data_IF_419542764417
#
_entry.id   IF_419542764417
#
_cell.length_a   1.000
_cell.length_b   1.000
_cell.length_c   1.000
_cell.angle_alpha   90.00
_cell.angle_beta   90.00
_cell.angle_gamma   90.00
#
_symmetry.space_group_name_H-M   'P 1'
#
loop_
_entity.id
_entity.type
_entity.pdbx_description
1 polymer ?
#
# COMPACT_ATOMS: atom_id res chain seq x y z
N UNK A 1 10.67 27.15 15.30
CA UNK A 1 10.91 28.41 16.10
C UNK A 1 11.19 27.95 17.34
N UNK A 2 11.81 28.49 18.10
CA UNK A 2 13.38 28.41 18.95
C UNK A 2 12.94 28.33 20.11
N UNK A 3 12.96 27.27 21.04
CA UNK A 3 12.58 27.27 22.82
C UNK A 3 13.91 27.85 24.06
N UNK A 4 12.87 29.13 23.52
CA UNK A 4 13.67 30.11 24.82
C UNK A 4 11.96 31.20 25.61
N UNK A 5 10.87 30.63 25.52
CA UNK A 5 10.25 31.44 26.19
C UNK A 5 9.12 30.74 26.27
N UNK A 6 9.51 30.19 27.28
CA UNK A 6 8.07 29.60 28.66
C UNK A 6 8.66 28.96 29.34
N UNK A 7 8.75 29.76 30.83
CA UNK A 7 8.71 29.29 32.05
C UNK A 7 8.18 28.08 32.72
N UNK A 8 8.91 28.07 34.37
CA UNK A 8 8.58 26.26 34.79
C UNK A 8 7.43 26.02 35.05
N UNK A 9 5.91 26.85 34.70
CA UNK A 9 4.86 26.29 35.24
C UNK A 9 4.11 25.45 34.27
N UNK A 10 4.68 25.68 32.99
CA UNK A 10 3.97 24.96 31.62
C UNK A 10 4.86 23.68 31.28
N UNK A 11 5.78 23.45 31.78
CA UNK A 11 6.64 22.14 31.80
C UNK A 11 5.23 21.10 31.58
N UNK A 12 4.44 20.94 32.56
CA UNK A 12 3.88 19.54 32.58
C UNK A 12 2.95 18.99 31.59
N UNK A 13 2.38 20.21 30.76
CA UNK A 13 1.58 20.51 29.89
C UNK A 13 2.35 20.29 28.60
N UNK A 14 3.65 20.97 28.11
CA UNK A 14 4.49 20.65 27.18
C UNK A 14 5.02 19.74 27.30
N UNK A 15 5.21 18.52 28.46
CA UNK A 15 5.66 17.22 28.42
C UNK A 15 4.63 16.30 27.97
N UNK A 16 3.40 16.70 27.88
CA UNK A 16 2.37 16.23 27.27
C UNK A 16 2.57 16.26 25.21
N UNK A 17 2.75 17.56 24.93
CA UNK A 17 3.07 17.21 23.87
C UNK A 17 4.89 17.67 23.31
N UNK A 18 5.62 17.14 23.71
CA UNK A 18 7.01 16.87 23.52
C UNK A 18 7.08 16.17 22.28
N UNK A 19 7.17 16.87 21.08
CA UNK A 19 8.02 17.05 19.48
C UNK A 19 8.97 16.26 19.80
N UNK A 20 9.93 16.09 20.58
CA UNK A 20 10.91 15.18 20.55
C UNK A 20 11.18 13.91 20.96
N UNK A 21 10.02 13.85 22.30
CA UNK A 21 9.47 12.54 22.80
C UNK A 21 9.01 11.93 21.65
N UNK A 22 7.98 12.41 20.65
CA UNK A 22 7.76 11.78 19.24
C UNK A 22 8.56 11.46 18.52
N UNK A 23 9.40 12.35 18.49
CA UNK A 23 11.08 12.07 17.57
C UNK A 23 11.73 11.52 18.13
N UNK A 24 12.14 10.51 19.31
CA UNK A 24 12.44 9.95 19.56
C UNK A 24 14.27 10.25 20.31
N UNK A 25 14.38 11.20 21.06
CA UNK A 25 15.57 11.37 21.74
C UNK A 25 15.94 10.34 22.30
N UNK A 26 15.45 9.25 22.06
CA UNK A 26 16.35 7.63 22.54
C UNK A 26 15.98 6.50 21.74
N UNK A 27 16.63 6.81 20.51
CA UNK A 27 16.72 5.58 19.68
C UNK A 27 15.72 5.18 18.75
N UNK A 28 14.22 5.16 19.06
CA UNK A 28 13.73 4.79 17.67
C UNK A 28 12.05 5.40 17.87
N UNK A 29 11.95 6.77 17.75
CA UNK A 29 10.72 7.44 17.08
C UNK A 29 9.38 7.10 16.77
N UNK A 30 8.67 7.62 16.53
CA UNK A 30 7.33 7.45 15.43
C UNK A 30 7.78 7.99 14.25
N UNK A 31 7.76 7.40 13.01
CA UNK A 31 8.04 8.69 11.65
C UNK A 31 6.72 8.97 11.55
N UNK A 32 6.52 10.09 11.44
CA UNK A 32 5.11 10.75 11.24
C UNK A 32 5.57 11.91 10.28
N UNK A 33 4.48 12.42 9.20
CA UNK A 33 4.86 13.48 8.98
C UNK A 33 3.08 14.40 8.54
N UNK A 34 3.21 15.18 9.17
CA UNK A 34 1.94 15.94 9.11
C UNK A 34 1.75 16.61 7.64
N UNK A 35 0.46 16.93 6.75
CA UNK A 35 0.15 17.21 5.44
C UNK A 35 -0.78 17.65 5.16
N UNK A 36 -1.21 18.89 4.68
CA UNK A 36 -2.63 19.60 4.25
C UNK A 36 -3.29 18.84 2.48
N UNK A 37 -4.31 18.74 3.04
CA UNK A 37 -4.89 18.63 1.65
C UNK A 37 -5.16 19.31 0.55
N UNK A 38 -4.58 19.18 -0.65
CA UNK A 38 -4.96 19.90 -1.47
C UNK A 38 -6.40 19.64 -2.11
N UNK A 39 -7.40 20.51 -2.38
CA UNK A 39 -8.87 20.11 -3.27
C UNK A 39 -9.00 20.16 -4.61
N UNK A 40 -9.44 19.18 -4.94
CA UNK A 40 -9.98 19.23 -6.16
C UNK A 40 -11.21 18.93 -6.58
N UNK A 41 -11.48 19.34 -8.09
CA UNK A 41 -12.73 18.67 -8.26
C UNK A 41 -13.55 17.10 -8.71
N UNK A 42 -14.25 16.97 -8.75
CA UNK A 42 -14.49 15.79 -8.61
C UNK A 42 -14.31 15.34 -10.09
N UNK A 43 -14.26 15.80 -11.29
CA UNK A 43 -13.63 15.51 -12.39
C UNK A 43 -12.54 14.79 -12.22
N UNK A 44 -11.98 15.56 -11.98
CA UNK A 44 -10.39 15.48 -11.23
C UNK A 44 -9.87 14.29 -10.39
N UNK A 45 -11.05 14.28 -9.55
CA UNK A 45 -10.94 12.88 -8.72
C UNK A 45 -10.70 11.81 -9.14
N UNK A 46 -11.89 11.72 -10.03
CA UNK A 46 -11.93 10.67 -10.98
C UNK A 46 -11.46 10.08 -12.05
N UNK A 47 -10.57 11.27 -13.04
CA UNK A 47 -9.58 11.02 -13.36
C UNK A 47 -8.38 10.44 -13.22
N UNK A 48 -8.17 10.94 -11.98
CA UNK A 48 -6.76 10.62 -11.24
C UNK A 48 -7.31 8.92 -10.55
N UNK A 49 -8.29 9.18 -9.87
CA UNK A 49 -8.68 7.30 -9.78
C UNK A 49 -8.55 6.30 -10.81
N UNK A 50 -8.42 6.82 -11.89
CA UNK A 50 -8.58 5.73 -13.52
C UNK A 50 -7.37 5.36 -13.57
N UNK A 51 -5.73 5.91 -12.81
CA UNK A 51 -4.80 5.44 -13.09
C UNK A 51 -4.61 4.42 -12.41
N UNK A 52 -5.01 4.20 -11.31
CA UNK A 52 -5.05 2.94 -10.68
C UNK A 52 -5.86 1.69 -11.33
N UNK A 53 -5.29 0.45 -10.95
CA UNK A 53 -5.52 -0.85 -11.19
C UNK A 53 -6.64 -1.53 -9.92
N UNK A 54 -7.38 -0.19 -9.40
CA UNK A 54 -8.26 -0.69 -8.40
C UNK A 54 -9.19 -0.14 -8.77
N UNK A 55 -10.05 -0.13 -9.99
CA UNK A 55 -11.54 0.14 -10.45
C UNK A 55 -12.38 -0.93 -9.82
N UNK A 56 -12.39 -2.10 -9.58
CA UNK A 56 -13.75 -2.41 -8.76
C UNK A 56 -13.69 -2.41 -7.72
N UNK A 57 -13.30 -1.84 -6.72
CA UNK A 57 -13.07 -1.56 -5.27
C UNK A 57 -12.83 0.15 -5.08
N UNK A 58 -12.29 0.72 -5.70
CA UNK A 58 -12.15 2.31 -5.73
C UNK A 58 -13.15 3.19 -6.02
N UNK A 59 -13.91 2.66 -7.56
CA UNK A 59 -14.51 3.71 -8.24
C UNK A 59 -15.66 3.29 -7.39
N UNK A 60 -16.62 2.14 -7.56
CA UNK A 60 -17.36 2.17 -6.50
C UNK A 60 -17.48 2.48 -4.91
N UNK A 61 -16.47 3.01 -4.36
CA UNK A 61 -16.57 3.12 -2.80
C UNK A 61 -16.61 5.30 -3.54
N UNK A 62 -15.71 5.93 -4.58
CA UNK A 62 -15.86 6.82 -4.99
C UNK A 62 -17.50 7.52 -5.44
N UNK A 63 -17.99 6.54 -5.92
CA UNK A 63 -19.89 6.39 -6.19
C UNK A 63 -20.32 6.77 -4.99
N UNK A 64 -20.16 6.06 -3.65
CA UNK A 64 -20.83 5.73 -2.62
C UNK A 64 -20.66 6.79 -1.68
N UNK A 65 -19.24 7.47 -2.05
CA UNK A 65 -18.73 8.87 -1.54
C UNK A 65 -20.05 9.79 -1.97
N UNK A 66 -20.06 9.89 -3.63
CA UNK A 66 -20.58 10.97 -4.17
C UNK A 66 -22.13 10.48 -4.48
N UNK A 67 -22.54 9.66 -3.91
CA UNK A 67 -24.56 9.41 -3.60
C UNK A 67 -24.76 10.01 -2.90
N UNK A 68 -23.97 10.19 -1.49
CA UNK A 68 -24.83 10.38 -0.52
C UNK A 68 -24.06 12.00 -0.20
N UNK A 69 -25.32 12.92 0.22
CA UNK A 69 -24.91 14.88 0.99
C UNK A 69 -24.98 14.67 1.86
N UNK A 70 -23.09 14.30 2.93
CA UNK A 70 -23.47 14.52 4.37
C UNK A 70 -24.01 15.70 4.99
N UNK A 71 -25.04 15.58 5.86
CA UNK A 71 -25.33 16.14 6.66
C UNK A 71 -24.52 17.33 7.64
N UNK A 72 -24.69 18.19 7.31
CA UNK A 72 -23.70 19.50 8.03
C UNK A 72 -22.94 19.39 9.88
N UNK A 73 -23.98 18.54 9.68
CA UNK A 73 -23.52 17.60 11.37
C UNK A 73 -23.68 16.33 11.36
N UNK A 74 -22.62 15.81 10.53
CA UNK A 74 -22.40 14.54 10.78
C UNK A 74 -21.57 13.98 11.70
N UNK A 75 -22.04 13.22 12.72
CA UNK A 75 -21.16 12.94 13.91
C UNK A 75 -20.58 11.43 13.58
N UNK A 76 -18.75 11.76 13.33
CA UNK A 76 -18.51 10.49 13.24
C UNK A 76 -17.97 9.75 11.43
N UNK A 77 -17.33 8.95 11.18
CA UNK A 77 -16.77 8.29 10.21
C UNK A 77 -17.22 6.92 10.41
N UNK A 78 -18.62 6.25 9.66
CA UNK A 78 -19.25 5.46 9.67
C UNK A 78 -18.51 4.10 8.81
N UNK A 79 -17.37 4.62 8.04
CA UNK A 79 -16.49 3.39 7.79
C UNK A 79 -14.86 4.04 8.09
N UNK A 80 -13.77 3.39 8.31
CA UNK A 80 -12.57 3.18 7.76
C UNK A 80 -12.35 2.36 6.86
N UNK A 81 -10.60 2.85 6.22
CA UNK A 81 -10.55 2.46 4.48
C UNK A 81 -9.11 1.64 5.26
N UNK A 82 -8.52 0.36 4.21
CA UNK A 82 -7.96 -0.16 3.97
C UNK A 82 -7.30 -0.18 2.72
N UNK A 83 -6.38 0.02 2.31
CA UNK A 83 -5.44 0.38 1.42
C UNK A 83 -4.50 -0.87 0.75
N UNK A 84 -4.84 -1.59 -0.19
CA UNK A 84 -3.76 -2.93 0.01
C UNK A 84 -2.70 -2.59 -1.19
N UNK A 85 -2.21 -2.20 -1.83
CA UNK A 85 -0.81 -1.70 -2.67
C UNK A 85 0.61 -1.93 -2.45
N UNK A 86 1.08 -2.93 -3.30
CA UNK A 86 2.89 -2.98 -3.16
C UNK A 86 3.80 -1.90 -3.21
N UNK A 87 3.36 -0.92 -4.49
CA UNK A 87 3.79 0.15 -4.86
C UNK A 87 3.68 1.43 -3.86
N UNK A 88 4.32 2.44 -3.38
CA UNK A 88 4.34 3.42 -2.64
C UNK A 88 3.62 4.50 -3.74
N UNK A 89 3.56 4.78 -4.79
CA UNK A 89 3.22 6.13 -5.34
C UNK A 89 1.65 6.10 -5.66
N UNK A 90 1.35 4.80 -5.82
CA UNK A 90 -0.22 4.47 -6.25
C UNK A 90 -0.94 4.26 -4.48
N UNK A 91 -0.28 3.95 -3.61
CA UNK A 91 -0.91 4.01 -2.34
C UNK A 91 -1.04 5.24 -1.71
N UNK A 92 -0.01 6.41 -1.94
CA UNK A 92 -0.07 7.72 -1.33
C UNK A 92 -1.41 8.29 -2.40
N UNK A 93 -1.22 8.22 -3.74
CA UNK A 93 -1.83 8.52 -4.84
C UNK A 93 -3.57 7.66 -4.35
N UNK A 94 -3.64 6.85 -4.28
CA UNK A 94 -5.24 6.44 -4.03
C UNK A 94 -5.73 6.88 -2.50
N UNK A 95 -4.73 7.15 -1.53
CA UNK A 95 -5.13 7.85 -0.27
C UNK A 95 -5.36 9.21 -0.59
N UNK A 96 -4.53 10.20 -1.46
CA UNK A 96 -4.75 10.98 -1.36
C UNK A 96 -6.43 11.44 -2.21
N UNK A 97 -6.41 10.97 -3.17
CA UNK A 97 -7.66 10.90 -3.52
C UNK A 97 -9.29 10.10 -3.06
N UNK A 98 -8.73 9.32 -1.77
CA UNK A 98 -10.05 9.21 -1.19
C UNK A 98 -10.22 10.24 -0.18
N UNK A 99 -9.23 10.64 0.32
CA UNK A 99 -9.23 11.98 1.06
C UNK A 99 -10.00 13.51 0.63
N UNK A 100 -9.26 13.53 -0.67
CA UNK A 100 -9.93 14.80 -1.68
C UNK A 100 -11.67 14.62 -1.29
N UNK A 101 -12.31 13.12 -1.81
CA UNK A 101 -13.39 13.10 -2.41
C UNK A 101 -14.33 12.95 -1.18
N UNK A 102 -13.75 12.57 0.13
CA UNK A 102 -14.44 12.49 1.21
C UNK A 102 -14.33 13.94 1.90
N UNK A 103 -13.30 15.15 1.58
CA UNK A 103 -13.16 16.25 1.91
C UNK A 103 -14.43 16.82 1.10
N UNK A 104 -14.64 16.73 -0.09
CA UNK A 104 -15.39 17.20 -0.72
C UNK A 104 -16.96 17.17 -0.51
N UNK A 105 -16.79 16.00 0.29
CA UNK A 105 -18.46 15.27 0.18
C UNK A 105 -18.69 15.98 2.16
N UNK A 106 -18.07 16.71 2.83
CA UNK A 106 -18.01 17.16 3.97
C UNK A 106 -18.10 15.73 5.16
N UNK A 107 -17.18 15.04 4.58
CA UNK A 107 -16.65 13.95 5.49
C UNK A 107 -15.60 13.98 6.18
N UNK A 108 -14.84 14.88 5.74
CA UNK A 108 -13.81 15.72 6.90
C UNK A 108 -13.98 17.06 6.82
N UNK A 109 -13.79 17.16 8.18
CA UNK A 109 -13.93 18.71 8.65
C UNK A 109 -12.70 19.44 8.63
N UNK A 110 -11.56 18.79 8.40
CA UNK A 110 -9.80 19.62 8.32
C UNK A 110 -9.59 18.68 6.94
N UNK A 111 -8.60 19.59 6.40
CA UNK A 111 -7.64 19.34 5.18
C UNK A 111 -6.59 18.71 6.24
N UNK A 112 -6.29 18.34 7.59
CA UNK A 112 -4.82 18.13 7.69
C UNK A 112 -5.38 16.50 7.93
N UNK A 113 -3.93 16.23 7.32
CA UNK A 113 -3.65 14.54 7.94
C UNK A 113 -2.71 14.46 8.54
N UNK A 114 -2.26 13.11 8.90
CA UNK A 114 -1.11 12.46 9.05
C UNK A 114 -0.48 11.15 8.42
N UNK A 115 0.81 11.11 8.11
CA UNK A 115 0.86 10.19 7.98
C UNK A 115 2.14 9.27 8.89
N UNK A 116 1.60 8.03 9.44
CA UNK A 116 2.23 7.37 10.44
C UNK A 116 2.88 6.70 9.72
N UNK A 117 4.22 6.18 10.16
CA UNK A 117 4.92 5.28 9.73
C UNK A 117 5.21 3.87 10.75
N UNK A 118 4.50 2.77 9.98
CA UNK A 118 4.03 2.00 11.54
C UNK A 118 4.82 0.49 10.86
N UNK A 119 5.79 0.46 12.21
CA UNK A 119 6.46 -0.82 12.07
C UNK A 119 6.51 -1.97 13.01
N UNK A 120 5.80 -3.11 12.72
CA UNK A 120 5.77 -4.40 13.27
C UNK A 120 7.09 -4.87 14.59
N UNK A 121 6.52 -4.82 15.65
CA UNK A 121 7.88 -4.54 16.20
C UNK A 121 8.06 -4.13 17.38
N UNK A 122 8.11 -2.73 17.08
CA UNK A 122 8.55 -0.92 17.76
C UNK A 122 7.70 -1.10 18.68
N UNK A 123 8.04 -0.93 19.72
CA UNK A 123 7.09 -0.74 21.34
C UNK A 123 6.58 0.47 21.23
N UNK A 124 5.95 0.99 21.00
CA UNK A 124 5.15 2.62 21.31
C UNK A 124 4.71 2.34 22.24
N UNK A 125 4.37 3.81 22.96
CA UNK A 125 3.38 3.69 24.10
C UNK A 125 2.02 4.27 23.77
N UNK A 126 0.85 4.08 24.05
CA UNK A 126 -0.42 4.63 23.64
C UNK A 126 -0.43 6.11 23.36
N UNK A 127 0.30 6.84 24.45
CA UNK A 127 0.20 8.07 24.63
C UNK A 127 0.72 8.78 23.50
N UNK A 128 1.72 8.37 22.62
CA UNK A 128 2.00 8.47 21.50
C UNK A 128 1.14 8.99 20.46
N UNK A 129 0.53 7.62 20.35
CA UNK A 129 -0.46 7.30 19.33
C UNK A 129 -1.76 8.17 19.45
N UNK A 130 -1.57 8.81 20.91
CA UNK A 130 -3.47 9.30 21.43
C UNK A 130 -3.01 11.02 21.13
N UNK A 131 -1.84 11.63 21.09
CA UNK A 131 -1.52 12.49 21.08
C UNK A 131 -1.50 13.42 19.64
N UNK A 132 -0.65 11.96 18.56
CA UNK A 132 -0.70 12.11 17.10
C UNK A 132 -2.35 11.91 16.60
N UNK A 133 -3.45 11.00 16.77
CA UNK A 133 -4.81 11.43 16.52
C UNK A 133 -5.41 12.12 17.05
N UNK A 134 -5.00 13.08 18.45
CA UNK A 134 -5.49 14.40 18.69
C UNK A 134 -5.07 15.76 17.85
N UNK A 135 -3.80 15.14 17.32
CA UNK A 135 -3.11 16.22 16.39
C UNK A 135 -4.14 17.13 15.24
N UNK A 136 -4.82 15.69 14.55
CA UNK A 136 -5.82 15.52 13.54
C UNK A 136 -7.33 15.38 13.63
N UNK A 137 -7.55 16.27 14.59
CA UNK A 137 -8.93 15.94 15.30
C UNK A 137 -9.74 16.70 13.85
N UNK A 138 -11.15 15.57 13.26
CA UNK A 138 -11.81 16.64 11.62
C UNK A 138 -10.70 16.00 10.67
N UNK A 139 -9.63 15.43 10.56
CA UNK A 139 -8.83 15.22 9.50
C UNK A 139 -8.53 13.61 9.74
N UNK A 140 -7.79 13.41 8.82
CA UNK A 140 -7.58 11.65 8.83
C UNK A 140 -5.97 11.34 9.37
N UNK A 141 -5.54 10.24 9.73
CA UNK A 141 -4.77 9.05 9.88
C UNK A 141 -4.10 8.20 8.63
N UNK A 142 -3.24 8.37 7.91
CA UNK A 142 -2.94 7.55 7.09
C UNK A 142 -1.70 6.94 8.18
N UNK A 143 -2.44 5.29 8.25
CA UNK A 143 -0.95 4.57 9.07
C UNK A 143 -0.14 3.09 7.50
N UNK A 144 0.60 3.69 7.50
CA UNK A 144 1.58 2.50 6.90
C UNK A 144 2.31 1.57 7.02
N UNK A 145 1.77 0.74 6.77
CA UNK A 145 2.36 -0.68 7.34
C UNK A 145 4.05 -0.31 6.68
N UNK A 146 4.85 -0.90 7.30
CA UNK A 146 6.23 -1.08 6.51
C UNK A 146 6.90 -2.22 7.63
N UNK A 147 6.73 -3.43 6.63
CA UNK A 147 7.25 -4.54 6.67
C UNK A 147 8.32 -4.68 6.64
N UNK A 148 9.07 -5.48 7.75
CA UNK A 148 10.91 -5.28 7.69
C UNK A 148 11.27 -6.33 6.73
N UNK A 149 11.98 -6.60 5.73
CA UNK A 149 12.22 -7.04 4.88
C UNK A 149 13.25 -8.25 5.12
N UNK A 150 13.67 -8.06 6.49
CA UNK A 150 14.66 -9.72 6.97
C UNK A 150 13.87 -10.60 7.50
N UNK A 151 13.14 -10.38 7.94
CA UNK A 151 12.25 -11.00 8.90
C UNK A 151 10.82 -11.77 9.08
N UNK A 152 11.03 -13.14 7.92
CA UNK A 152 10.09 -13.41 7.94
C UNK A 152 9.35 -14.65 8.93
N UNK A 153 9.93 -14.43 10.02
CA UNK A 153 9.57 -16.02 10.84
C UNK A 153 8.92 -15.66 12.59
N UNK A 154 9.93 -14.56 12.89
CA UNK A 154 9.86 -14.96 14.50
C UNK A 154 9.45 -13.45 15.39
N UNK A 155 8.47 -12.39 14.85
CA UNK A 155 8.07 -11.48 14.56
C UNK A 155 6.95 -11.09 14.71
N UNK A 156 5.84 -12.13 14.42
CA UNK A 156 4.29 -12.30 14.76
C UNK A 156 3.85 -11.56 15.57
N UNK A 157 4.41 -12.22 16.85
CA UNK A 157 4.13 -12.07 18.32
C UNK A 157 4.54 -10.67 19.23
N UNK A 158 5.78 -10.17 18.80
CA UNK A 158 6.07 -8.64 18.67
C UNK A 158 5.72 -7.63 18.10
N UNK A 159 4.63 -7.64 17.19
CA UNK A 159 3.82 -6.70 16.05
C UNK A 159 2.62 -6.48 16.75
N UNK A 160 1.78 -8.44 16.85
CA UNK A 160 0.59 -8.03 17.46
C UNK A 160 0.13 -6.83 18.33
N UNK A 161 1.24 -6.64 19.22
CA UNK A 161 0.72 -6.11 20.57
C UNK A 161 0.91 -4.55 20.07
N UNK A 162 1.85 -4.18 19.23
CA UNK A 162 1.76 -3.01 18.96
C UNK A 162 0.72 -2.38 17.95
N UNK A 163 -0.34 -3.25 16.92
CA UNK A 163 -1.08 -3.68 15.89
C UNK A 163 -2.18 -3.08 17.19
N UNK A 164 -2.39 -3.71 18.37
CA UNK A 164 -3.26 -3.89 19.33
C UNK A 164 -3.69 -2.47 19.89
N UNK A 165 -2.65 -1.78 20.51
CA UNK A 165 -2.51 -0.61 20.75
C UNK A 165 -3.23 0.20 19.84
N UNK A 166 -2.38 0.18 18.73
CA UNK A 166 -2.70 1.36 17.72
C UNK A 166 -3.82 1.54 17.47
N UNK A 167 -4.86 -0.14 17.02
CA UNK A 167 -6.13 0.08 17.24
C UNK A 167 -6.92 0.10 18.08
N UNK A 168 -6.95 0.29 19.60
CA UNK A 168 -7.09 0.89 20.74
C UNK A 168 -7.31 2.20 20.58
N UNK A 169 -6.51 3.05 20.48
CA UNK A 169 -6.21 4.35 19.99
C UNK A 169 -7.20 4.94 19.20
N UNK A 170 -7.23 4.39 17.61
CA UNK A 170 -7.92 4.27 16.83
C UNK A 170 -9.54 4.09 16.92
N UNK A 171 -10.04 3.33 17.92
CA UNK A 171 -11.41 2.87 18.22
C UNK A 171 -11.80 4.48 19.26
N UNK A 172 -10.63 5.00 19.62
CA UNK A 172 -11.13 5.60 20.62
C UNK A 172 -11.46 7.22 20.04
N UNK A 173 -10.90 7.02 19.26
CA UNK A 173 -11.18 8.42 17.79
C UNK A 173 -11.51 8.33 16.86
N UNK A 174 -12.33 7.04 16.76
CA UNK A 174 -12.64 6.30 15.31
C UNK A 174 -14.17 7.52 15.04
N UNK A 175 -14.81 8.56 15.50
CA UNK A 175 -15.86 9.70 15.50
C UNK A 175 -15.12 10.89 14.93
N UNK A 176 -13.84 10.94 15.28
CA UNK A 176 -13.04 12.51 15.04
C UNK A 176 -12.43 12.42 13.97
N UNK A 177 -11.76 11.13 13.95
CA UNK A 177 -10.93 10.99 13.01
C UNK A 177 -10.85 9.81 11.88
N UNK A 178 -10.42 10.00 10.93
CA UNK A 178 -10.89 8.50 9.45
C UNK A 178 -9.20 7.99 9.72
N UNK A 179 -9.37 6.89 10.06
CA UNK A 179 -7.87 6.18 9.63
C UNK A 179 -8.14 5.33 8.50
N UNK A 180 -7.15 5.29 7.35
CA UNK A 180 -6.56 4.67 6.45
C UNK A 180 -5.52 4.14 6.89
N UNK A 181 -5.67 2.54 6.53
CA UNK A 181 -4.68 1.25 7.27
C UNK A 181 -3.85 1.22 5.56
N UNK A 182 -2.73 1.30 5.22
CA UNK A 182 -2.00 0.94 3.99
C UNK A 182 -0.89 -0.71 4.46
N UNK A 183 -1.57 -1.37 3.53
CA UNK A 183 -0.55 -2.89 3.92
C UNK A 183 -0.38 -3.44 2.48
N UNK A 184 0.70 -4.06 2.63
CA UNK A 184 0.83 -4.95 1.33
C UNK A 184 0.12 -5.89 1.27
N UNK A 185 0.18 -6.14 -0.57
CA UNK A 185 -0.84 -7.34 -0.69
C UNK A 185 -1.08 -8.49 -0.32
N UNK A 186 0.06 -8.86 0.31
CA UNK A 186 0.28 -10.05 0.72
C UNK A 186 0.82 -10.31 2.25
N UNK A 187 0.25 -8.91 2.84
CA UNK A 187 0.49 -8.95 4.52
C UNK A 187 -0.92 -9.54 5.26
N UNK A 188 -1.53 -11.06 4.87
CA UNK A 188 -2.05 -11.44 5.35
C UNK A 188 -2.58 -11.93 7.12
N UNK A 189 -1.14 -12.15 7.01
CA UNK A 189 -1.48 -11.93 8.56
C UNK A 189 -1.82 -11.25 9.64
N UNK A 190 -0.77 -9.99 9.24
CA UNK A 190 -0.67 -8.97 9.99
C UNK A 190 -2.54 -8.06 10.00
N UNK A 191 -2.99 -8.19 8.34
CA UNK A 191 -4.13 -7.94 8.22
C UNK A 191 -5.42 -8.35 9.40
N UNK A 192 -5.24 -9.98 9.55
CA UNK A 192 -6.26 -10.26 10.54
C UNK A 192 -6.64 -9.90 11.56
N UNK A 193 -4.51 -9.75 12.25
CA UNK A 193 -4.44 -9.45 13.77
C UNK A 193 -5.26 -7.75 13.93
N UNK A 194 -5.37 -7.07 12.32
CA UNK A 194 -6.00 -5.83 12.36
C UNK A 194 -7.76 -6.14 12.87
N UNK A 195 -8.42 -6.95 11.48
CA UNK A 195 -9.55 -7.39 11.70
C UNK A 195 -10.05 -8.12 13.56
N UNK A 196 -9.34 -8.18 13.96
CA UNK A 196 -9.27 -9.16 15.20
C UNK A 196 -9.57 -8.24 16.15
N UNK A 197 -8.42 -7.03 16.09
CA UNK A 197 -8.61 -5.76 16.85
C UNK A 197 -9.41 -4.90 16.76
N UNK A 198 -9.93 -4.54 15.23
CA UNK A 198 -11.12 -3.62 15.04
C UNK A 198 -12.35 -3.61 15.44
N UNK A 199 -12.55 -4.91 15.82
CA UNK A 199 -14.06 -5.16 16.43
C UNK A 199 -15.20 -4.89 15.90
N UNK A 200 -15.93 -4.16 15.90
CA UNK A 200 -17.13 -3.68 15.46
C UNK A 200 -16.72 -2.48 14.48
N UNK A 201 -15.83 -2.52 14.17
CA UNK A 201 -15.47 -1.18 13.47
C UNK A 201 -15.31 -1.38 11.72
N UNK A 202 -16.41 -1.02 10.73
CA UNK A 202 -16.57 -1.24 9.73
C UNK A 202 -15.40 -0.52 8.44
N UNK A 203 -15.00 -1.40 7.75
CA UNK A 203 -13.48 -1.30 7.09
C UNK A 203 -14.44 -1.63 5.52
N UNK A 204 -13.88 -0.77 4.79
CA UNK A 204 -13.98 -0.72 2.99
C UNK A 204 -12.65 -0.80 2.62
N UNK A 205 -12.28 -2.27 2.10
CA UNK A 205 -11.10 -2.56 1.41
C UNK A 205 -10.98 -2.01 0.17
N UNK A 206 -9.63 -1.65 -0.34
CA UNK A 206 -9.66 -0.68 -1.70
C UNK A 206 -8.05 -0.94 -1.90
N UNK A 207 -8.45 -2.46 -2.87
CA UNK A 207 -7.76 -3.46 -3.49
C UNK A 207 -7.25 -2.86 -4.88
N UNK A 208 -5.81 -2.91 -4.98
CA UNK A 208 -5.50 -2.98 -6.30
C UNK A 208 -5.27 -4.24 -7.06
N UNK A 209 -5.93 -4.33 -8.14
CA UNK A 209 -5.60 -5.82 -9.15
C UNK A 209 -4.96 -5.94 -10.06
N UNK A 210 -4.08 -7.04 -10.53
CA UNK A 210 -4.13 -7.14 -11.92
C UNK A 210 -4.87 -7.45 -13.04
N UNK A 211 -3.93 -6.85 -13.76
CA UNK A 211 -4.80 -6.73 -15.02
C UNK A 211 -3.71 -7.45 -16.35
N UNK A 212 -4.16 -7.92 -17.04
CA UNK A 212 -3.77 -8.56 -18.54
C UNK A 212 -4.38 -8.16 -19.75
N UNK A 213 -3.91 -9.03 -20.73
CA UNK A 213 -4.30 -8.62 -22.16
C UNK A 213 -4.68 -7.47 -22.92
N UNK A 214 -6.18 -7.57 -22.91
CA UNK A 214 -6.80 -6.43 -23.97
C UNK A 214 -6.78 -5.02 -22.79
N UNK A 215 -7.31 -5.71 -21.47
CA UNK A 215 -7.15 -4.57 -19.98
C UNK A 215 -5.83 -3.78 -19.50
N UNK A 216 -4.80 -4.44 -19.55
CA UNK A 216 -3.21 -3.70 -19.91
C UNK A 216 -3.05 -3.09 -20.98
N UNK A 217 -3.86 -3.46 -22.49
CA UNK A 217 -3.81 -2.60 -23.83
C UNK A 217 -4.91 -1.23 -23.39
N UNK A 218 -5.66 -1.36 -22.87
CA UNK A 218 -6.64 0.00 -22.36
C UNK A 218 -6.13 1.29 -21.69
N UNK A 219 -5.48 0.48 -20.65
CA UNK A 219 -4.18 1.66 -19.64
C UNK A 219 -3.30 1.81 -20.65
N UNK A 220 -2.66 1.74 -20.72
CA UNK A 220 -1.21 2.31 -22.08
C UNK A 220 -1.76 2.89 -22.84
N UNK A 221 -3.04 2.81 -23.54
CA UNK A 221 -3.58 3.58 -24.24
C UNK A 221 -4.20 5.13 -23.78
N UNK A 222 -4.84 4.39 -22.44
CA UNK A 222 -4.83 6.18 -21.69
C UNK A 222 -3.93 6.63 -21.33
N UNK A 223 -2.97 6.25 -20.90
CA UNK A 223 -2.00 7.02 -20.29
C UNK A 223 -1.30 7.53 -21.31
N UNK A 224 -1.46 7.09 -22.73
CA UNK A 224 -0.94 7.99 -24.31
C UNK A 224 -2.00 9.14 -24.63
N UNK A 225 -2.74 8.72 -24.28
CA UNK A 225 -4.00 10.09 -25.01
C UNK A 225 -3.58 10.85 -23.75
N UNK A 226 -3.73 11.24 -22.27
CA UNK A 226 -3.73 11.80 -21.46
C UNK A 226 -2.08 12.27 -21.54
N UNK A 227 -0.77 11.93 -22.42
CA UNK A 227 0.42 12.37 -22.43
C UNK A 227 0.10 13.17 -24.26
N UNK A 228 -1.01 12.94 -24.51
CA UNK A 228 -1.42 13.74 -26.06
C UNK A 228 -0.25 13.21 -26.85
N UNK A 229 0.43 11.67 -27.31
CA UNK A 229 1.01 11.30 -28.03
C UNK A 229 -0.06 10.05 -28.75
N UNK A 230 0.45 9.68 -29.93
CA UNK A 230 0.04 8.70 -31.11
C UNK A 230 0.52 7.55 -29.92
N UNK A 231 0.09 6.16 -30.44
CA UNK A 231 0.68 4.62 -29.73
C UNK A 231 1.42 4.20 -31.13
N UNK A 232 2.08 3.56 -31.17
CA UNK A 232 2.76 2.65 -32.06
C UNK A 232 3.10 1.26 -31.32
N UNK A 233 3.16 -0.02 -32.32
CA UNK A 233 3.18 -1.26 -32.05
C UNK A 233 3.98 -1.40 -31.06
N UNK A 234 5.34 -0.69 -30.78
CA UNK A 234 6.38 -0.63 -29.71
C UNK A 234 6.16 -0.56 -28.48
N UNK A 235 4.94 0.11 -28.54
CA UNK A 235 4.09 0.42 -27.06
C UNK A 235 3.63 -1.29 -26.35
N UNK A 236 3.18 -1.80 -27.00
CA UNK A 236 2.26 -3.47 -27.13
C UNK A 236 3.24 -4.43 -27.50
N UNK A 237 4.42 -4.58 -27.60
CA UNK A 237 5.72 -5.81 -27.80
C UNK A 237 5.68 -6.13 -27.11
N UNK A 238 5.84 -5.50 -25.74
CA UNK A 238 6.60 -5.89 -24.19
C UNK A 238 5.55 -6.51 -23.61
N UNK A 239 4.04 -6.46 -23.98
CA UNK A 239 3.02 -7.13 -23.16
C UNK A 239 2.34 -8.22 -23.68
N UNK A 240 2.73 -9.36 -22.64
CA UNK A 240 2.89 -10.62 -22.56
C UNK A 240 0.97 -10.94 -22.56
N UNK A 241 0.46 -11.81 -23.20
CA UNK A 241 -1.42 -11.79 -22.96
C UNK A 241 -1.59 -12.53 -21.79
N UNK A 242 -0.67 -13.20 -21.04
CA UNK A 242 -1.27 -14.52 -20.21
C UNK A 242 -0.43 -13.74 -18.52
N UNK A 243 0.48 -12.56 -18.67
CA UNK A 243 0.69 -12.30 -17.68
C UNK A 243 0.36 -10.87 -16.80
N UNK A 244 0.08 -11.33 -15.85
CA UNK A 244 -0.71 -9.89 -14.93
C UNK A 244 0.55 -8.85 -14.70
N UNK A 245 -0.50 -7.61 -15.06
CA UNK A 245 0.67 -6.11 -15.01
C UNK A 245 -0.42 -5.90 -13.30
N UNK A 246 0.52 -4.92 -12.13
CA UNK A 246 0.03 -4.18 -11.85
C UNK A 246 0.36 -2.64 -12.54
N UNK A 247 -0.66 -1.42 -12.04
CA UNK A 247 0.01 -0.07 -12.25
C UNK A 247 1.35 0.16 -12.34
N UNK A 248 2.18 -0.17 -11.59
CA UNK A 248 3.80 0.44 -11.50
C UNK A 248 4.02 -0.21 -13.08
N UNK A 249 3.81 -1.74 -13.19
CA UNK A 249 4.70 -2.42 -14.63
C UNK A 249 4.55 -1.66 -15.42
N UNK A 250 3.24 -1.50 -15.91
CA UNK A 250 2.60 -0.72 -16.61
C UNK A 250 3.15 0.58 -16.89
N UNK A 251 3.08 1.69 -16.10
CA UNK A 251 3.91 2.85 -15.82
C UNK A 251 5.23 2.77 -16.47
N UNK A 252 6.08 1.71 -15.85
CA UNK A 252 7.56 1.80 -16.54
C UNK A 252 7.04 1.58 -17.59
N UNK A 253 6.48 0.50 -18.47
CA UNK A 253 6.75 0.23 -19.99
C UNK A 253 6.06 1.19 -20.79
N UNK A 254 5.00 2.09 -20.23
CA UNK A 254 4.55 3.18 -21.07
C UNK A 254 5.92 4.43 -20.57
N UNK A 255 6.83 4.69 -19.68
CA UNK A 255 7.40 6.05 -19.43
C UNK A 255 9.19 5.35 -20.22
N UNK A 256 9.23 3.94 -20.59
CA UNK A 256 10.59 3.79 -21.26
C UNK A 256 9.97 3.90 -22.83
N UNK A 257 8.69 3.36 -22.82
CA UNK A 257 8.59 3.70 -24.63
C UNK A 257 8.35 5.49 -24.68
N UNK A 258 8.31 5.99 -23.99
CA UNK A 258 7.54 7.17 -24.39
C UNK A 258 8.69 8.33 -24.36
N UNK A 259 9.86 7.74 -23.02
CA UNK A 259 11.37 7.92 -23.18
C UNK A 259 11.92 7.76 -24.78
N UNK A 260 11.76 6.89 -25.05
CA UNK A 260 12.32 6.41 -26.11
C UNK A 260 11.61 6.72 -27.40
N UNK A 261 10.24 7.07 -27.76
CA UNK A 261 9.70 8.15 -28.57
C UNK A 261 10.00 9.43 -28.89
N UNK A 262 10.58 10.13 -27.35
CA UNK A 262 10.74 11.31 -27.01
C UNK A 262 12.19 11.58 -27.74
N UNK A 263 13.10 10.68 -27.75
CA UNK A 263 14.58 11.09 -27.70
C UNK A 263 14.75 10.44 -29.43
N UNK A 264 13.95 9.68 -30.44
CA UNK A 264 13.73 8.97 -31.35
C UNK A 264 13.22 10.38 -32.73
N UNK A 265 12.16 10.12 -32.08
CA UNK A 265 11.40 10.70 -33.03
C UNK A 265 10.77 12.09 -33.11
N UNK A 266 10.77 13.22 -31.68
CA UNK A 266 10.44 14.41 -31.17
C UNK A 266 11.55 14.87 -31.10
N UNK A 267 13.17 14.61 -30.07
CA UNK A 267 14.63 15.15 -29.95
C UNK A 267 15.19 14.72 -30.16
N UNK A 268 15.51 14.12 -31.68
CA UNK A 268 16.79 13.62 -32.09
C UNK A 268 17.80 13.66 -31.58
N UNK A 269 18.44 14.76 -31.28
CA UNK A 269 19.55 15.46 -31.20
C UNK A 269 19.98 14.91 -29.10
N UNK A 270 18.78 13.80 -28.53
CA UNK A 270 19.04 13.41 -27.66
C UNK A 270 19.25 11.98 -27.34
N UNK A 271 19.92 11.21 -28.43
CA UNK A 271 19.05 9.87 -29.12
C UNK A 271 20.23 9.02 -28.68
N UNK A 272 21.26 9.86 -28.18
CA UNK A 272 22.75 9.46 -27.90
C UNK A 272 22.65 9.11 -26.03
N UNK A 273 21.61 10.36 -25.39
CA UNK A 273 22.06 10.14 -23.68
C UNK A 273 21.21 8.93 -23.31
N UNK A 274 21.58 8.43 -22.54
CA UNK A 274 21.58 6.96 -21.58
C UNK A 274 20.78 7.74 -20.81
N UNK A 275 19.42 6.51 -20.98
CA UNK A 275 18.34 6.53 -19.64
C UNK A 275 19.13 6.13 -18.75
N UNK A 276 18.59 7.08 -17.39
CA UNK A 276 19.20 6.08 -15.72
C UNK A 276 17.73 5.26 -15.77
N UNK A 277 17.82 4.23 -15.59
CA UNK A 277 16.67 2.66 -15.43
C UNK A 277 16.84 2.93 -13.97
N UNK A 278 15.66 3.48 -13.75
CA UNK A 278 14.80 2.70 -12.49
C UNK A 278 15.18 1.61 -12.10
N UNK A 279 16.00 1.14 -11.22
CA UNK A 279 15.83 -0.17 -10.24
C UNK A 279 14.46 -0.40 -10.49
N UNK A 280 13.95 -0.73 -10.98
CA UNK A 280 12.72 -1.22 -10.27
C UNK A 280 12.66 -2.70 -9.85
N UNK A 281 13.05 -2.37 -8.24
CA UNK A 281 12.81 -3.74 -7.38
C UNK A 281 11.52 -4.48 -8.00
N UNK A 282 11.86 -5.27 -9.06
CA UNK A 282 11.29 -6.49 -9.63
C UNK A 282 10.34 -7.06 -8.46
N UNK A 283 9.38 -6.68 -8.04
CA UNK A 283 8.90 -7.99 -7.06
C UNK A 283 8.65 -9.32 -7.99
N UNK A 284 10.29 -9.86 -8.02
CA UNK A 284 10.25 -11.02 -8.31
C UNK A 284 9.12 -11.84 -7.52
N UNK A 285 8.32 -12.56 -8.24
CA UNK A 285 6.99 -13.36 -7.32
C UNK A 285 8.38 -14.35 -7.23
N UNK A 286 9.10 -14.05 -5.66
CA UNK A 286 9.74 -14.86 -4.95
C UNK A 286 9.64 -16.21 -5.49
N UNK A 287 10.71 -17.00 -5.90
CA UNK A 287 11.00 -17.92 -6.72
C UNK A 287 10.44 -19.00 -6.13
N UNK A 288 9.52 -20.07 -6.87
CA UNK A 288 8.93 -20.83 -6.16
C UNK A 288 9.74 -21.21 -4.81
N UNK A 289 9.13 -21.69 -3.65
CA UNK A 289 9.70 -22.03 -2.19
C UNK A 289 10.77 -22.99 -2.27
N UNK A 290 10.58 -23.54 -3.45
CA UNK A 290 11.55 -25.06 -4.05
C UNK A 290 12.60 -23.88 -4.45
N UNK A 291 13.03 -22.79 -4.81
CA UNK A 291 14.14 -22.29 -5.73
C UNK A 291 14.91 -21.36 -4.75
N UNK A 292 14.28 -20.77 -3.77
CA UNK A 292 14.63 -20.26 -2.20
C UNK A 292 15.54 -21.29 -1.45
N UNK A 293 14.87 -22.23 -1.34
CA UNK A 293 15.42 -23.48 -0.91
C UNK A 293 16.50 -23.90 -1.11
N UNK A 294 16.77 -23.90 -2.78
CA UNK A 294 17.73 -24.37 -3.26
C UNK A 294 19.12 -23.80 -3.52
N UNK A 295 18.81 -22.34 -3.36
CA UNK A 295 19.81 -20.98 -2.26
C UNK A 295 20.79 -21.02 -1.31
N UNK A 296 19.72 -21.86 -0.33
CA UNK A 296 20.50 -21.76 1.22
C UNK A 296 21.40 -22.61 1.23
N UNK A 297 22.14 -22.25 1.95
CA UNK A 297 23.46 -22.74 1.85
C UNK A 297 23.46 -23.77 3.50
N UNK A 298 23.97 -24.93 3.48
CA UNK A 298 24.38 -25.93 4.62
C UNK A 298 23.11 -26.75 4.88
N UNK A 299 21.47 -27.01 3.80
CA UNK A 299 20.70 -27.43 3.91
C UNK A 299 20.46 -28.71 3.01
N UNK A 300 21.85 -29.57 2.73
CA UNK A 300 22.08 -30.58 1.38
C UNK A 300 20.98 -31.83 1.96
N UNK A 301 20.74 -32.41 2.82
CA UNK A 301 20.08 -33.36 3.26
C UNK A 301 18.28 -33.00 3.73
N UNK A 302 18.16 -31.35 3.56
CA UNK A 302 16.77 -31.29 3.89
C UNK A 302 16.35 -31.41 2.35
N UNK A 303 17.31 -30.58 1.26
CA UNK A 303 17.22 -30.31 0.00
C UNK A 303 16.77 -31.60 -0.81
N UNK A 304 17.53 -32.54 -0.07
CA UNK A 304 17.55 -34.12 -0.84
C UNK A 304 16.05 -34.79 -0.56
N UNK A 305 15.72 -34.37 1.21
CA UNK A 305 14.42 -34.93 0.94
C UNK A 305 13.27 -34.66 0.63
N UNK A 306 12.87 -32.68 0.31
CA UNK A 306 12.31 -32.45 -0.67
C UNK A 306 12.59 -32.61 -1.96
N UNK A 307 13.76 -32.89 -2.91
CA UNK A 307 12.99 -32.80 -3.99
C UNK A 307 13.00 -34.52 -4.21
N UNK A 308 13.20 -35.20 -3.41
CA UNK A 308 12.36 -36.77 -3.38
C UNK A 308 11.12 -36.73 -3.10
N UNK A 309 10.43 -36.09 -2.44
CA UNK A 309 9.13 -35.86 -2.07
C UNK A 309 8.67 -35.03 -3.42
N UNK A 310 9.35 -33.90 -3.72
CA UNK A 310 8.57 -33.67 -5.26
C UNK A 310 8.78 -33.91 -6.78
N UNK A 311 9.71 -35.50 -6.61
CA UNK A 311 9.43 -36.51 -7.71
C UNK A 311 8.72 -37.16 -7.69
N UNK A 312 8.56 -37.82 -6.12
CA UNK A 312 7.27 -39.10 -5.72
C UNK A 312 6.24 -38.10 -6.00
N UNK A 313 5.55 -36.65 -5.85
CA UNK A 313 4.56 -35.66 -6.59
C UNK A 313 4.60 -35.82 -8.24
N UNK A 314 5.11 -35.70 -9.08
CA UNK A 314 5.48 -35.83 -10.02
C UNK A 314 5.45 -37.00 -10.51
N UNK A 315 5.84 -38.22 -10.23
CA UNK A 315 5.68 -39.77 -10.59
C UNK A 315 4.17 -40.04 -10.16
N UNK A 316 3.69 -39.41 -8.98
CA UNK A 316 1.91 -39.77 -8.90
C UNK A 316 1.21 -39.14 -9.86
N UNK A 317 1.12 -37.80 -10.40
CA UNK A 317 0.45 -37.06 -11.22
C UNK A 317 0.48 -38.04 -12.27
N UNK A 318 1.75 -37.97 -12.64
CA UNK A 318 1.64 -39.10 -13.84
C UNK A 318 1.29 -40.14 -14.42
N UNK A 319 1.26 -41.25 -13.09
CA UNK A 319 0.48 -42.43 -12.64
C UNK A 319 -1.07 -42.28 -13.00
N UNK A 320 -1.55 -40.94 -12.29
CA UNK A 320 -3.15 -40.61 -12.46
C UNK A 320 -3.33 -40.03 -13.72
N UNK A 321 -2.41 -39.09 -14.27
CA UNK A 321 -2.70 -38.97 -15.70
C UNK A 321 -2.77 -40.04 -16.63
N UNK A 322 -2.29 -41.26 -16.68
CA UNK A 322 -2.39 -42.30 -17.40
C UNK A 322 -2.85 -43.40 -16.78
N UNK A 323 -4.14 -42.91 -15.80
CA UNK A 323 -5.25 -43.87 -15.48
C UNK A 323 -4.99 -45.22 -14.34
N UNK A 324 -3.73 -45.06 -14.35
CA UNK A 324 -3.00 -46.10 -13.65
C UNK A 324 -3.46 -45.91 -11.90
N UNK A 325 -4.00 -46.63 -10.94
CA UNK A 325 -3.94 -46.82 -9.29
C UNK A 325 -3.31 -46.91 -8.96
N UNK A 326 -2.83 -45.35 -7.73
CA UNK A 326 -1.72 -45.82 -7.05
C UNK A 326 -2.06 -46.53 -5.59
N UNK A 327 -1.44 -46.95 -4.95
CA UNK A 327 -1.83 -48.04 -4.06
C UNK A 327 -0.64 -47.05 -3.26
N UNK A 328 -0.91 -46.85 -1.99
CA UNK A 328 -0.33 -45.69 -1.38
C UNK A 328 0.72 -46.95 0.01
N UNK A 329 2.13 -46.77 -0.56
CA UNK A 329 2.95 -47.62 0.23
C UNK A 329 2.22 -47.31 2.21
N UNK A 330 2.10 -48.14 2.81
CA UNK A 330 1.34 -48.40 4.32
C UNK A 330 2.82 -47.93 4.92
#
# INVERSE_FOLDING_TARGET
>A
CRNNYIRDDDDEVLEQFDLDKLNGRYGRGVAYGEKILDVCDKNSVYKDAERFLAKDTFIPELNRIYAGSAKQNAVGHPVHYMVQTDDREIREGMCKILLQALYANNRLYSKRYCLLDFRPGESFSSMIYDCLYKSVTGGAVIVRYLANDDTENDYADCGRETIEILCEVMKKYRNQVLTVFCLPRECTASKDVFYENLGNTSIVELKEKFVSGEFAKEFLEGLAKDSKIRTDKKLFEKLENEKGYLAPDLHNLFDEWYDNKLKTAVYPQYRTVVTVKRKVIESVPKGSAYDELSHMIGLDEVKKIINQVLNYYKAQKLFADKGMKNDHPA
#
